data_IF_283994851057
#
_entry.id   IF_283994851057
#
_cell.length_a   1.000
_cell.length_b   1.000
_cell.length_c   1.000
_cell.angle_alpha   90.00
_cell.angle_beta   90.00
_cell.angle_gamma   90.00
#
_symmetry.space_group_name_H-M   'P 1'
#
loop_
_entity.id
_entity.type
_entity.pdbx_description
1 polymer ?
#
# COMPACT_ATOMS: atom_id res chain seq x y z
N UNK A 1 41.85 17.23 -12.73
CA UNK A 1 39.93 17.56 -12.77
C UNK A 1 39.32 16.56 -12.84
N UNK A 2 38.57 15.52 -12.05
CA UNK A 2 38.16 14.71 -12.25
C UNK A 2 36.51 15.05 -12.33
N UNK A 3 35.98 15.00 -13.56
CA UNK A 3 34.23 15.09 -13.64
C UNK A 3 33.89 14.14 -13.44
N UNK A 4 32.99 14.03 -12.25
CA UNK A 4 31.84 12.95 -11.99
C UNK A 4 30.70 12.59 -12.86
N UNK A 5 31.12 11.62 -14.10
CA UNK A 5 30.04 11.57 -14.84
C UNK A 5 28.54 11.29 -14.19
N UNK A 6 27.65 11.83 -13.90
CA UNK A 6 26.24 11.82 -13.52
C UNK A 6 25.78 10.91 -14.39
N UNK A 7 25.39 9.74 -14.38
CA UNK A 7 24.53 8.66 -15.34
C UNK A 7 23.12 9.58 -14.98
N UNK A 8 22.99 9.85 -16.62
CA UNK A 8 21.50 10.09 -16.81
C UNK A 8 20.14 9.43 -15.79
N UNK A 9 19.96 9.94 -14.59
CA UNK A 9 18.68 10.02 -14.04
C UNK A 9 17.83 9.45 -14.87
N UNK A 10 16.91 8.56 -14.87
CA UNK A 10 15.74 8.76 -15.55
C UNK A 10 14.55 9.37 -14.79
N UNK A 11 13.83 10.33 -15.73
CA UNK A 11 12.79 10.90 -15.34
C UNK A 11 11.40 10.73 -15.73
N UNK A 12 10.82 11.03 -14.62
CA UNK A 12 9.22 10.96 -14.58
C UNK A 12 8.44 12.39 -14.42
N UNK A 13 7.09 11.99 -14.87
CA UNK A 13 6.45 13.31 -14.37
C UNK A 13 6.90 14.24 -13.23
N UNK A 14 6.57 15.21 -12.90
CA UNK A 14 6.97 15.76 -11.50
C UNK A 14 5.87 15.77 -10.39
N UNK A 15 6.23 16.48 -9.51
CA UNK A 15 5.20 16.82 -8.52
C UNK A 15 4.05 16.59 -8.93
N UNK A 16 2.45 15.88 -8.18
CA UNK A 16 1.11 16.04 -8.44
C UNK A 16 1.11 17.53 -8.50
N UNK A 17 0.29 17.79 -9.52
CA UNK A 17 -0.25 19.32 -9.96
C UNK A 17 -1.72 19.65 -8.41
N UNK A 18 -1.10 20.92 -8.01
CA UNK A 18 -2.16 21.09 -6.61
C UNK A 18 -1.86 19.95 -5.27
N UNK A 19 -0.83 19.59 -5.31
CA UNK A 19 -0.64 18.39 -4.39
C UNK A 19 -0.76 18.71 -3.05
N UNK A 20 -0.72 19.80 -2.72
CA UNK A 20 -1.40 20.68 -0.82
C UNK A 20 -2.40 20.58 -1.19
N UNK A 21 -3.51 20.78 -1.82
CA UNK A 21 -4.94 21.13 -1.85
C UNK A 21 -5.65 19.42 -1.88
N UNK A 22 -4.65 19.02 -2.86
CA UNK A 22 -5.24 17.27 -2.93
C UNK A 22 -5.09 16.45 -1.59
N UNK A 23 -3.63 17.15 -0.91
CA UNK A 23 -3.36 16.51 0.36
C UNK A 23 -3.64 16.72 1.55
N UNK A 24 -4.24 18.26 1.77
CA UNK A 24 -5.21 18.72 2.92
C UNK A 24 -6.88 18.17 2.59
N UNK A 25 -7.47 18.34 1.41
CA UNK A 25 -8.55 17.82 1.08
C UNK A 25 -8.80 16.39 1.50
N UNK A 26 -7.72 15.93 1.35
CA UNK A 26 -7.83 14.24 1.28
C UNK A 26 -8.15 14.29 3.11
N UNK A 27 -7.29 14.56 4.20
CA UNK A 27 -6.94 15.13 5.19
C UNK A 27 -8.59 15.58 6.02
N UNK A 28 -9.05 16.53 5.64
CA UNK A 28 -10.02 16.62 5.80
C UNK A 28 -11.03 15.61 5.66
N UNK A 29 -11.15 15.29 4.61
CA UNK A 29 -12.37 14.11 3.97
C UNK A 29 -12.13 12.60 5.08
N UNK A 30 -11.16 12.33 4.95
CA UNK A 30 -10.52 11.29 6.08
C UNK A 30 -10.83 11.56 8.01
N UNK A 31 -10.68 12.85 8.13
CA UNK A 31 -10.97 13.19 9.77
C UNK A 31 -12.14 13.71 10.21
N UNK A 32 -13.29 14.16 8.76
CA UNK A 32 -14.69 14.77 9.36
C UNK A 32 -15.37 12.69 8.61
N UNK A 33 -15.24 12.36 8.03
CA UNK A 33 -16.53 11.16 7.06
C UNK A 33 -15.81 10.29 7.18
N UNK A 34 -14.30 9.61 7.65
CA UNK A 34 -14.29 8.43 8.33
C UNK A 34 -14.02 7.60 9.10
N UNK A 35 -13.05 8.63 9.85
CA UNK A 35 -12.56 8.67 10.95
C UNK A 35 -13.01 10.12 11.86
N UNK A 36 -14.05 10.30 12.16
CA UNK A 36 -14.63 11.49 12.58
C UNK A 36 -14.33 11.70 14.49
N UNK A 37 -13.84 10.28 14.84
CA UNK A 37 -13.26 10.24 16.26
C UNK A 37 -11.88 11.02 16.40
N UNK A 38 -10.72 10.96 15.58
CA UNK A 38 -9.95 11.49 15.61
C UNK A 38 -9.48 13.04 14.82
N UNK A 39 -9.50 14.35 15.95
CA UNK A 39 -9.40 15.57 15.19
C UNK A 39 -6.98 15.41 14.96
N UNK A 40 -7.20 15.70 13.54
CA UNK A 40 -5.96 15.65 13.23
C UNK A 40 -5.83 17.17 12.51
N UNK A 41 -4.80 18.01 12.74
CA UNK A 41 -4.58 19.02 12.47
C UNK A 41 -4.00 19.55 10.92
N UNK A 42 -4.55 18.93 10.16
CA UNK A 42 -4.66 18.71 8.59
C UNK A 42 -3.41 19.92 8.15
N UNK A 43 -3.48 21.17 8.91
CA UNK A 43 -2.54 21.89 7.69
C UNK A 43 -0.72 22.06 8.47
N UNK A 44 -1.23 21.20 9.64
CA UNK A 44 0.45 20.93 10.41
C UNK A 44 0.88 19.75 9.85
N UNK A 45 -0.18 18.72 9.55
CA UNK A 45 0.63 17.61 9.01
C UNK A 45 1.28 18.02 7.55
N UNK A 46 0.36 19.02 6.83
CA UNK A 46 1.20 19.29 5.74
C UNK A 46 2.46 20.00 5.66
N UNK A 47 2.54 20.70 6.75
CA UNK A 47 3.83 22.07 6.90
C UNK A 47 5.07 20.94 7.31
N UNK A 48 4.47 19.72 7.87
CA UNK A 48 5.47 19.00 8.07
C UNK A 48 6.25 17.64 7.55
N UNK A 49 5.05 17.81 6.19
CA UNK A 49 5.37 17.11 5.04
C UNK A 49 6.21 17.45 4.35
N UNK A 50 5.99 19.13 3.76
CA UNK A 50 6.69 19.65 3.39
C UNK A 50 8.10 20.09 3.79
N UNK A 51 7.95 19.95 4.83
CA UNK A 51 9.42 20.56 5.65
C UNK A 51 10.64 19.45 5.41
N UNK A 52 9.77 18.16 5.19
CA UNK A 52 10.61 17.05 5.12
C UNK A 52 11.03 16.68 3.91
N UNK A 53 10.52 16.91 2.74
CA UNK A 53 10.48 16.86 1.60
C UNK A 53 11.74 18.38 1.06
N UNK A 54 11.50 19.17 1.37
CA UNK A 54 12.05 20.76 0.61
C UNK A 54 13.17 21.09 1.04
N UNK A 55 13.74 21.09 2.74
CA UNK A 55 15.06 20.96 3.58
C UNK A 55 15.75 20.06 2.91
N UNK A 56 15.75 19.00 1.95
CA UNK A 56 16.98 18.07 1.70
C UNK A 56 17.34 18.27 0.16
N UNK A 57 17.93 17.57 -0.05
CA UNK A 57 18.00 17.20 -1.78
C UNK A 57 17.24 15.99 -2.12
N UNK A 58 16.67 16.04 -3.42
CA UNK A 58 15.32 15.07 -3.68
C UNK A 58 16.40 13.64 -2.81
N UNK A 59 17.18 13.12 -3.21
CA UNK A 59 18.13 11.96 -3.08
C UNK A 59 18.11 12.36 -2.04
N UNK A 60 17.89 12.78 -0.82
CA UNK A 60 18.70 12.36 0.40
C UNK A 60 17.54 12.84 1.65
N UNK A 61 16.35 12.65 1.09
CA UNK A 61 15.15 12.51 1.82
C UNK A 61 15.35 11.34 2.65
N UNK A 62 15.46 10.89 4.04
CA UNK A 62 15.26 9.93 4.65
C UNK A 62 14.17 9.70 5.50
N UNK A 63 13.86 8.78 6.11
CA UNK A 63 12.67 8.44 6.82
C UNK A 63 12.34 9.04 8.09
N UNK A 64 13.34 9.36 8.28
CA UNK A 64 13.44 10.01 9.69
C UNK A 64 12.92 11.82 9.79
N UNK A 65 13.08 12.30 8.64
CA UNK A 65 12.88 13.48 8.16
C UNK A 65 11.72 13.56 7.79
N UNK A 66 10.45 12.15 8.45
CA UNK A 66 9.01 11.98 8.20
C UNK A 66 8.79 12.37 9.62
N UNK A 67 10.02 12.33 10.51
CA UNK A 67 9.14 11.69 12.19
C UNK A 67 8.29 12.86 13.01
N UNK A 68 8.14 14.03 12.25
CA UNK A 68 7.39 14.76 12.81
C UNK A 68 5.76 14.87 12.33
N UNK A 69 6.12 14.46 10.89
CA UNK A 69 4.58 13.91 10.18
C UNK A 69 3.87 13.00 11.05
N UNK A 70 4.71 11.91 10.73
CA UNK A 70 4.13 10.62 11.38
C UNK A 70 3.65 11.24 13.11
N UNK A 71 4.26 11.81 14.09
CA UNK A 71 3.59 12.06 15.31
C UNK A 71 2.49 12.54 14.88
N UNK A 72 2.39 13.58 14.14
CA UNK A 72 1.07 14.34 13.85
C UNK A 72 0.02 13.29 13.94
N UNK A 73 0.05 12.29 12.89
CA UNK A 73 -0.61 11.36 12.27
C UNK A 73 -0.64 10.16 13.45
N UNK A 74 -0.53 9.82 14.56
CA UNK A 74 -0.90 8.75 15.16
C UNK A 74 -2.07 8.47 15.36
N UNK A 75 -2.52 7.07 14.82
CA UNK A 75 -3.76 6.48 15.15
C UNK A 75 -3.64 4.91 15.71
N UNK A 76 -4.82 4.51 15.63
CA UNK A 76 -4.79 3.12 16.54
C UNK A 76 -6.17 2.24 15.42
N UNK A 77 -5.70 1.18 15.24
CA UNK A 77 -6.50 0.06 14.20
C UNK A 77 -6.61 -1.05 15.54
N UNK A 78 -7.95 -1.38 15.16
CA UNK A 78 -8.19 -2.97 15.83
C UNK A 78 -7.09 -4.30 14.98
N UNK A 79 -7.19 -4.82 16.22
CA UNK A 79 -6.47 -5.90 15.77
C UNK A 79 -7.48 -6.66 14.76
N UNK A 80 -6.59 -7.85 14.41
CA UNK A 80 -7.37 -8.99 13.50
C UNK A 80 -7.67 -8.87 12.38
N UNK A 81 -7.82 -7.35 11.61
CA UNK A 81 -8.44 -6.81 10.53
C UNK A 81 -7.10 -6.12 9.49
N UNK A 82 -6.12 -6.14 9.59
CA UNK A 82 -4.98 -6.20 9.10
C UNK A 82 -4.14 -6.66 8.01
N UNK A 83 -4.65 -5.92 6.08
CA UNK A 83 -4.18 -6.81 5.11
C UNK A 83 -3.30 -5.66 4.32
N UNK A 84 -2.15 -6.55 3.95
CA UNK A 84 -1.34 -6.40 3.31
C UNK A 84 -1.14 -7.28 1.91
N UNK A 85 -0.66 -6.58 0.85
CA UNK A 85 -0.69 -7.10 -0.17
C UNK A 85 0.24 -7.14 -1.72
N UNK A 86 0.70 -7.36 -2.05
CA UNK A 86 1.73 -7.36 -3.40
C UNK A 86 1.42 -7.50 -4.88
N UNK A 87 1.38 -6.63 -5.80
CA UNK A 87 0.92 -6.89 -7.17
C UNK A 87 -0.87 -7.06 -6.91
N UNK A 88 -1.26 -6.73 -5.81
CA UNK A 88 -2.93 -7.08 -5.89
C UNK A 88 -3.69 -6.36 -6.11
N UNK A 89 -2.94 -4.32 -6.05
CA UNK A 89 -3.70 -3.37 -5.47
C UNK A 89 -5.32 -3.39 -6.25
N UNK A 90 -5.97 -3.37 -7.52
CA UNK A 90 -7.21 -3.07 -8.13
C UNK A 90 -8.09 -4.46 -7.29
N UNK A 91 -7.23 -5.71 -6.82
CA UNK A 91 -8.66 -6.31 -6.15
C UNK A 91 -8.40 -6.50 -4.94
N UNK A 92 -7.53 -5.87 -4.19
CA UNK A 92 -7.39 -5.80 -3.03
C UNK A 92 -8.72 -4.58 -2.76
N UNK A 93 -8.64 -3.29 -3.46
CA UNK A 93 -9.63 -2.45 -3.13
C UNK A 93 -10.86 -2.85 -3.11
N UNK A 94 -11.05 -3.38 -4.08
CA UNK A 94 -12.57 -3.93 -4.44
C UNK A 94 -12.83 -4.83 -3.01
N UNK A 95 -12.15 -5.87 -3.08
CA UNK A 95 -12.05 -6.93 -1.52
C UNK A 95 -12.19 -6.26 -0.07
N UNK A 96 -11.25 -5.07 0.23
CA UNK A 96 -11.84 -4.38 1.20
C UNK A 96 -12.82 -3.36 1.18
N UNK A 97 -13.27 -3.28 0.07
CA UNK A 97 -14.85 -2.20 -0.02
C UNK A 97 -15.90 -2.78 0.19
N UNK A 98 -15.97 -4.39 -0.57
CA UNK A 98 -16.90 -5.33 0.12
C UNK A 98 -16.81 -5.88 1.40
N UNK A 99 -15.58 -6.24 1.87
CA UNK A 99 -15.61 -7.40 3.40
C UNK A 99 -14.71 -5.49 3.91
N UNK A 100 -15.50 -4.36 4.39
CA UNK A 100 -15.75 -3.41 4.84
C UNK A 100 -14.78 -3.53 6.94
N UNK A 101 -13.93 -4.74 6.64
CA UNK A 101 -13.48 -5.30 8.14
C UNK A 101 -11.78 -5.56 7.79
N UNK A 102 -11.43 -5.00 6.84
CA UNK A 102 -9.92 -5.03 6.52
C UNK A 102 -9.13 -3.90 6.51
N UNK A 103 -8.25 -3.20 7.19
CA UNK A 103 -7.46 -2.24 7.41
C UNK A 103 -6.63 -2.58 6.28
N UNK A 104 -6.31 -1.84 5.21
CA UNK A 104 -4.75 -1.48 4.35
C UNK A 104 -4.14 -0.44 4.64
N UNK A 105 -2.67 -0.20 4.30
CA UNK A 105 -2.16 0.74 4.52
C UNK A 105 -2.64 2.04 4.00
N UNK A 106 -3.35 1.75 2.40
CA UNK A 106 -4.25 2.62 2.09
C UNK A 106 -5.27 3.38 2.42
N UNK A 107 -5.77 2.60 3.90
CA UNK A 107 -6.61 2.90 4.53
C UNK A 107 -6.95 4.03 5.52
N UNK A 108 -5.39 3.97 6.11
CA UNK A 108 -4.70 4.72 7.35
C UNK A 108 -5.26 6.03 6.86
N UNK A 109 -4.43 7.43 7.80
CA UNK A 109 -4.35 9.24 7.47
C UNK A 109 -3.45 9.03 6.80
N UNK A 110 -2.51 8.47 6.60
CA UNK A 110 -1.23 8.76 5.94
C UNK A 110 -1.00 7.76 4.59
N UNK A 111 -1.86 6.84 4.34
CA UNK A 111 -1.67 6.08 3.26
C UNK A 111 -3.04 6.80 2.47
N UNK A 112 -4.32 7.35 2.93
CA UNK A 112 -5.34 7.79 2.20
C UNK A 112 -5.11 9.37 1.80
N UNK A 113 -4.38 10.24 2.35
CA UNK A 113 -3.62 11.69 2.18
C UNK A 113 -2.70 11.53 0.77
N UNK A 114 -2.08 10.07 0.89
CA UNK A 114 -0.45 10.35 0.04
C UNK A 114 -0.68 9.34 -1.49
N UNK A 115 -1.62 8.66 -1.22
CA UNK A 115 -1.95 7.39 -2.34
C UNK A 115 -1.81 7.48 -3.56
N UNK A 116 -1.18 7.51 -4.34
CA UNK A 116 -1.19 7.79 -6.17
C UNK A 116 -0.38 9.27 -6.05
N UNK A 117 0.14 9.80 -5.21
CA UNK A 117 0.70 11.40 -5.33
C UNK A 117 2.28 10.82 -5.77
N UNK A 118 2.61 11.82 -6.50
CA UNK A 118 4.06 11.79 -6.53
C UNK A 118 5.28 13.21 -6.26
N UNK A 119 5.98 13.39 -5.54
CA UNK A 119 6.50 14.51 -5.09
C UNK A 119 7.96 14.59 -4.89
N UNK A 120 8.81 15.63 -5.57
CA UNK A 120 10.03 16.03 -4.82
C UNK A 120 10.20 17.22 -5.40
N UNK A 121 11.68 17.47 -3.95
CA UNK A 121 11.66 19.38 -4.19
C UNK A 121 13.06 19.50 -5.30
N UNK A 122 13.49 20.89 -5.56
CA UNK A 122 13.47 21.31 -6.78
C UNK A 122 15.28 21.16 -6.37
N UNK A 123 16.60 20.87 -7.17
CA UNK A 123 17.30 21.04 -6.34
C UNK A 123 18.46 22.55 -6.23
N UNK A 124 17.93 23.47 -7.13
CA UNK A 124 18.46 24.72 -6.46
C UNK A 124 17.30 25.97 -5.89
N UNK A 125 16.11 25.93 -6.02
CA UNK A 125 15.23 26.37 -5.56
C UNK A 125 14.64 26.15 -4.45
N UNK A 126 14.13 26.74 -3.28
CA UNK A 126 12.93 26.35 -2.60
C UNK A 126 11.54 26.04 -3.01
N UNK A 127 11.16 24.90 -3.31
CA UNK A 127 9.93 24.11 -3.68
C UNK A 127 9.66 23.07 -3.95
N UNK A 128 8.40 22.85 -4.61
CA UNK A 128 8.47 20.94 -5.91
C UNK A 128 8.60 21.52 -6.78
N UNK A 129 9.47 20.93 -7.52
CA UNK A 129 9.61 20.14 -8.98
C UNK A 129 8.56 20.14 -9.63
N UNK A 130 7.35 20.65 -10.31
CA UNK A 130 6.23 19.98 -11.22
C UNK A 130 6.70 19.56 -12.42
N UNK A 131 8.21 20.21 -13.14
CA UNK A 131 8.33 19.55 -13.98
C UNK A 131 8.46 18.14 -14.50
N UNK A 132 9.52 17.55 -13.59
CA UNK A 132 10.10 16.08 -13.71
C UNK A 132 10.83 15.58 -11.90
N UNK A 133 10.48 14.78 -12.02
CA UNK A 133 11.40 14.00 -10.77
C UNK A 133 11.68 12.92 -10.97
N UNK A 134 12.96 12.72 -10.57
CA UNK A 134 13.41 11.06 -10.82
C UNK A 134 12.29 9.99 -10.29
N UNK A 135 13.08 9.09 -10.96
CA UNK A 135 12.05 7.88 -10.69
C UNK A 135 12.05 7.14 -9.23
N UNK A 136 11.10 6.71 -8.53
CA UNK A 136 10.97 6.33 -7.07
C UNK A 136 12.78 5.08 -6.74
N UNK A 137 13.25 4.73 -7.94
CA UNK A 137 13.79 3.57 -7.86
C UNK A 137 15.11 4.19 -8.30
N UNK A 138 15.24 5.15 -8.39
CA UNK A 138 16.31 6.00 -9.13
C UNK A 138 17.68 6.22 -7.46
N UNK A 139 17.31 6.41 -6.49
CA UNK A 139 17.35 6.51 -5.32
C UNK A 139 17.05 5.69 -3.96
N UNK A 140 18.04 5.64 -3.28
CA UNK A 140 17.25 4.63 -1.82
C UNK A 140 16.42 5.26 -0.88
N UNK A 141 17.15 7.09 -0.76
CA UNK A 141 16.63 7.57 0.13
C UNK A 141 15.74 9.17 -0.83
N UNK A 142 14.72 8.59 -1.99
CA UNK A 142 13.49 8.92 -2.90
C UNK A 142 12.22 9.54 -1.75
N UNK A 143 11.73 10.68 -1.29
CA UNK A 143 10.78 11.07 -0.95
C UNK A 143 9.87 10.52 -0.87
N UNK A 144 9.73 9.74 -1.94
CA UNK A 144 7.81 9.48 -1.98
C UNK A 144 8.43 7.47 -1.73
N UNK A 145 9.34 7.23 -2.28
CA UNK A 145 10.28 6.23 -1.49
C UNK A 145 10.26 6.18 0.14
N UNK A 146 10.95 6.92 0.90
CA UNK A 146 11.13 7.14 2.16
C UNK A 146 9.71 6.87 2.61
N UNK A 147 8.71 8.05 2.54
CA UNK A 147 7.32 8.12 3.03
C UNK A 147 7.04 6.49 3.14
N UNK A 148 7.09 5.65 1.82
CA UNK A 148 5.67 4.95 1.48
C UNK A 148 6.38 3.73 2.59
N UNK A 149 8.34 3.54 2.44
CA UNK A 149 9.04 2.66 3.66
C UNK A 149 8.42 2.89 4.68
N UNK A 150 8.38 4.28 5.21
CA UNK A 150 8.23 4.37 6.72
C UNK A 150 6.74 4.12 7.36
N UNK A 151 6.06 4.73 5.99
CA UNK A 151 4.34 4.47 6.29
C UNK A 151 4.33 2.66 6.56
N UNK A 152 4.89 1.38 5.62
CA UNK A 152 4.65 0.53 5.35
C UNK A 152 5.60 -0.10 6.57
N UNK A 153 6.53 0.45 7.31
CA UNK A 153 6.90 -0.22 8.57
C UNK A 153 6.24 0.47 9.80
N UNK A 154 5.57 1.41 10.04
CA UNK A 154 4.79 1.61 11.32
C UNK A 154 3.44 1.02 11.07
N UNK A 155 2.82 0.67 9.92
CA UNK A 155 1.47 -0.54 9.96
C UNK A 155 1.72 -1.66 10.19
N UNK A 156 3.38 -2.06 9.36
CA UNK A 156 3.66 -3.73 10.07
C UNK A 156 3.94 -3.48 11.95
N UNK A 157 4.79 -2.54 12.31
CA UNK A 157 4.46 -2.24 13.62
C UNK A 157 3.44 -2.23 14.40
N UNK A 158 2.42 -1.64 13.89
CA UNK A 158 0.80 -2.19 14.54
C UNK A 158 0.23 -2.77 14.71
N UNK A 159 0.61 -3.89 13.30
CA UNK A 159 -0.38 -5.02 13.08
C UNK A 159 -0.41 -6.06 14.24
N UNK A 160 -1.50 -6.29 14.72
CA UNK A 160 -1.95 -7.53 15.61
C UNK A 160 -3.05 -8.78 15.46
N UNK A 161 -3.07 -9.34 16.09
CA UNK A 161 -3.60 -10.65 15.82
C UNK A 161 -3.97 -10.96 14.54
N UNK A 162 -4.87 -11.95 13.67
CA UNK A 162 -4.89 -12.58 12.79
C UNK A 162 -4.47 -10.91 11.45
N UNK A 163 -3.12 -11.74 10.47
CA UNK A 163 -2.86 -10.95 9.95
C UNK A 163 -3.17 -11.82 8.17
N UNK A 164 -3.68 -10.83 7.41
CA UNK A 164 -4.49 -11.19 5.71
C UNK A 164 -2.89 -10.82 4.76
N UNK A 165 -2.57 -11.71 4.30
CA UNK A 165 -1.67 -11.32 2.89
C UNK A 165 -1.86 -11.43 1.71
N UNK A 166 -2.65 -10.81 0.58
CA UNK A 166 -2.73 -10.67 -0.54
C UNK A 166 -1.83 -10.62 -1.60
N UNK A 167 -1.48 -11.79 -2.30
CA UNK A 167 -0.20 -12.18 -3.18
C UNK A 167 -0.79 -12.35 -5.05
N UNK A 168 -0.05 -11.94 -5.28
CA UNK A 168 -0.39 -12.66 -7.22
C UNK A 168 0.76 -13.15 -7.56
N UNK A 169 -0.27 -14.85 -7.54
CA UNK A 169 0.66 -16.03 -8.05
C UNK A 169 0.74 -16.49 -9.29
N UNK A 170 0.16 -15.25 -10.13
CA UNK A 170 -0.05 -15.76 -11.59
C UNK A 170 1.41 -14.47 -11.86
N UNK A 171 1.77 -13.56 -11.52
CA UNK A 171 2.94 -13.09 -11.93
C UNK A 171 4.03 -13.93 -12.05
N UNK A 172 5.14 -13.91 -13.50
CA UNK A 172 6.10 -14.20 -13.46
C UNK A 172 7.47 -13.46 -12.61
N UNK A 173 7.87 -13.83 -11.46
CA UNK A 173 8.69 -13.87 -10.76
C UNK A 173 8.51 -12.80 -9.64
N UNK A 174 8.79 -13.89 -8.64
CA UNK A 174 10.24 -13.28 -7.63
C UNK A 174 11.60 -13.68 -8.49
N UNK A 175 11.42 -15.14 -9.21
CA UNK A 175 12.96 -15.15 -9.82
C UNK A 175 12.62 -16.09 -10.47
N UNK A 176 11.59 -17.12 -11.21
CA UNK A 176 11.64 -18.03 -11.92
C UNK A 176 10.37 -18.29 -12.81
N UNK A 177 9.91 -18.18 -14.36
CA UNK A 177 8.62 -18.60 -15.28
C UNK A 177 7.38 -19.38 -15.01
N UNK A 178 7.01 -19.85 -13.47
CA UNK A 178 6.15 -20.36 -12.99
C UNK A 178 5.12 -20.01 -12.21
N UNK A 179 3.71 -20.20 -12.48
CA UNK A 179 2.88 -19.66 -11.00
C UNK A 179 3.50 -19.90 -9.80
N UNK A 180 3.27 -19.35 -9.28
CA UNK A 180 3.45 -19.50 -7.17
C UNK A 180 2.19 -20.05 -7.15
N UNK A 181 2.25 -20.71 -5.91
CA UNK A 181 0.82 -21.23 -4.84
C UNK A 181 2.09 -21.51 -4.03
N UNK A 182 0.86 -21.63 -2.97
CA UNK A 182 1.27 -22.32 -1.07
C UNK A 182 2.31 -23.55 -0.96
N UNK A 183 2.71 -23.63 -2.12
CA UNK A 183 3.68 -25.09 -2.40
C UNK A 183 4.62 -25.16 -2.79
N UNK A 184 4.87 -23.57 -3.46
CA UNK A 184 6.04 -23.24 -4.67
C UNK A 184 6.17 -21.66 -4.45
N UNK A 185 7.28 -21.86 -5.09
CA UNK A 185 8.04 -20.67 -5.54
C UNK A 185 8.70 -19.57 -4.45
N UNK A 186 8.83 -17.93 -4.43
CA UNK A 186 8.47 -17.07 -3.43
C UNK A 186 7.60 -17.43 -2.17
N UNK A 187 6.62 -17.84 -2.13
CA UNK A 187 5.74 -18.20 -1.05
C UNK A 187 5.88 -19.08 -0.24
N UNK A 188 7.06 -20.28 -0.25
CA UNK A 188 7.72 -21.03 0.12
C UNK A 188 8.45 -20.76 1.57
N UNK A 189 9.49 -19.88 0.27
CA UNK A 189 10.19 -18.74 1.46
C UNK A 189 9.91 -17.53 2.25
N UNK A 190 8.52 -17.61 1.83
CA UNK A 190 8.53 -16.69 3.09
C UNK A 190 7.36 -17.19 3.97
N UNK A 191 7.30 -18.55 3.30
CA UNK A 191 6.20 -19.55 4.70
C UNK A 191 7.41 -19.91 6.01
N UNK A 192 8.72 -20.04 5.11
CA UNK A 192 9.34 -20.42 6.22
C UNK A 192 10.18 -19.35 6.82
N UNK A 193 10.27 -17.99 6.36
CA UNK A 193 10.23 -16.58 7.04
C UNK A 193 9.36 -16.56 8.25
N UNK A 194 8.10 -16.66 7.84
CA UNK A 194 7.06 -16.47 8.91
C UNK A 194 7.12 -17.92 9.89
N UNK A 195 7.57 -19.13 9.73
CA UNK A 195 7.74 -20.09 10.26
C UNK A 195 9.11 -20.09 11.61
N UNK A 196 10.09 -19.23 11.15
CA UNK A 196 11.46 -18.88 11.43
C UNK A 196 11.23 -18.08 12.99
N UNK A 197 10.23 -16.75 12.28
CA UNK A 197 9.77 -15.86 13.65
C UNK A 197 9.00 -16.55 14.23
N UNK A 198 8.54 -17.51 14.14
CA UNK A 198 7.64 -17.93 15.24
C UNK A 198 5.76 -17.87 15.53
N UNK A 199 5.43 -17.61 13.83
CA UNK A 199 3.95 -17.11 13.18
C UNK A 199 3.44 -18.37 12.88
N UNK A 200 2.23 -18.33 13.30
CA UNK A 200 1.50 -19.28 13.20
C UNK A 200 0.88 -18.92 11.29
N UNK A 201 0.79 -19.52 10.39
CA UNK A 201 0.04 -19.18 9.24
C UNK A 201 -0.48 -20.55 8.84
N UNK A 202 -1.49 -19.60 7.66
CA UNK A 202 -2.20 -20.87 6.77
C UNK A 202 -2.37 -20.19 5.49
N UNK A 203 -2.40 -20.64 4.41
CA UNK A 203 -1.82 -20.08 3.02
C UNK A 203 -3.20 -21.37 2.30
N UNK A 204 -3.87 -19.94 1.84
CA UNK A 204 -5.17 -20.86 0.41
C UNK A 204 -4.58 -20.14 -0.87
N UNK A 205 -4.74 -21.24 -1.39
CA UNK A 205 -4.82 -20.77 -2.92
C UNK A 205 -6.06 -20.62 -3.50
N UNK A 206 -6.10 -19.75 -4.53
CA UNK A 206 -7.19 -19.17 -5.41
C UNK A 206 -8.38 -19.44 -4.05
N UNK A 207 -8.59 -18.53 -3.58
CA UNK A 207 -9.59 -18.18 -2.25
C UNK A 207 -10.90 -17.91 -3.16
N UNK A 208 -11.97 -18.48 -2.74
CA UNK A 208 -13.77 -18.99 -3.41
C UNK A 208 -14.11 -17.19 -3.58
N UNK A 209 -13.74 -16.66 -2.65
CA UNK A 209 -14.33 -14.69 -2.98
C UNK A 209 -13.70 -14.35 -3.42
N UNK A 210 -12.54 -13.98 -3.07
CA UNK A 210 -11.34 -13.55 -4.48
C UNK A 210 -12.03 -13.83 -5.70
N UNK A 211 -11.68 -14.87 -5.71
CA UNK A 211 -12.37 -15.87 -7.58
C UNK A 211 -13.70 -15.04 -7.92
N UNK A 212 -15.14 -15.25 -6.95
CA UNK A 212 -15.71 -14.81 -7.33
C UNK A 212 -15.92 -13.25 -7.64
N UNK A 213 -15.07 -12.43 -6.59
CA UNK A 213 -14.50 -10.97 -7.08
C UNK A 213 -13.90 -10.68 -8.69
N UNK A 214 -12.60 -11.39 -8.84
CA UNK A 214 -11.99 -11.74 -9.79
C UNK A 214 -12.87 -11.47 -11.04
N UNK A 215 -13.51 -12.72 -10.86
CA UNK A 215 -14.86 -12.96 -12.10
C UNK A 215 -15.69 -11.60 -12.42
N UNK A 216 -16.34 -11.10 -11.41
CA UNK A 216 -17.44 -9.73 -11.52
C UNK A 216 -16.58 -8.63 -12.31
N UNK A 217 -14.90 -8.62 -12.14
CA UNK A 217 -14.07 -7.46 -12.22
C UNK A 217 -13.39 -7.76 -13.84
N UNK A 218 -13.10 -8.96 -14.60
CA UNK A 218 -12.62 -9.32 -15.41
C UNK A 218 -13.56 -10.30 -16.58
N UNK A 219 -14.00 -9.66 -17.34
CA UNK A 219 -15.14 -10.32 -18.52
C UNK A 219 -14.19 -11.26 -19.36
N UNK A 220 -12.95 -11.42 -19.49
CA UNK A 220 -11.72 -12.24 -19.59
C UNK A 220 -11.60 -13.31 -19.21
N UNK A 221 -11.63 -14.12 -18.30
CA UNK A 221 -11.32 -14.78 -17.88
C UNK A 221 -12.89 -15.89 -18.12
N UNK A 222 -11.99 -17.42 -18.44
CA UNK A 222 -13.00 -18.46 -19.71
C UNK A 222 -14.35 -18.58 -18.99
N UNK A 223 -15.03 -18.72 -18.92
CA UNK A 223 -16.79 -18.52 -18.37
C UNK A 223 -16.80 -19.74 -18.04
N UNK A 224 -15.99 -20.78 -18.32
CA UNK A 224 -15.54 -22.17 -17.19
C UNK A 224 -14.93 -22.15 -15.71
N UNK A 225 -14.03 -21.09 -16.20
CA UNK A 225 -13.51 -20.53 -14.15
C UNK A 225 -14.10 -20.08 -13.38
N UNK A 226 -15.34 -19.04 -13.79
CA UNK A 226 -16.06 -18.27 -12.80
C UNK A 226 -17.67 -19.24 -13.49
N UNK A 227 -17.80 -20.09 -13.58
CA UNK A 227 -18.59 -21.18 -13.59
C UNK A 227 -18.99 -21.66 -11.63
N UNK A 228 -20.04 -21.12 -11.35
CA UNK A 228 -20.08 -21.73 -9.47
C UNK A 228 -18.99 -21.41 -9.00
N UNK A 229 -18.65 -19.09 -8.40
CA UNK A 229 -17.75 -19.76 -7.16
C UNK A 229 -19.11 -19.40 -5.99
N UNK A 230 -20.51 -19.35 -6.14
CA UNK A 230 -20.74 -19.16 -4.99
C UNK A 230 -22.45 -19.95 -5.34
N UNK A 231 -22.13 -21.58 -4.88
CA UNK A 231 -23.81 -22.18 -4.64
C UNK A 231 -23.86 -22.09 -3.38
N UNK A 232 -24.82 -21.68 -2.66
CA UNK A 232 -25.65 -21.74 -1.37
C UNK A 232 -25.51 -22.51 -1.27
N UNK A 233 -25.18 -23.12 -0.26
CA UNK A 233 -25.12 -24.80 0.40
C UNK A 233 -26.36 -24.53 1.08
N UNK A 234 -27.48 -25.29 0.41
CA UNK A 234 -28.84 -25.36 1.40
C UNK A 234 -28.16 -26.49 1.76
N UNK A 235 -27.93 -26.27 3.47
CA UNK A 235 -28.29 -27.22 4.00
C UNK A 235 -29.80 -26.93 4.46
N UNK A 236 -30.01 -28.38 4.10
CA UNK A 236 -31.42 -29.02 4.03
C UNK A 236 -31.23 -29.39 5.80
N UNK A 237 -31.80 -28.63 6.19
CA UNK A 237 -32.76 -28.83 7.74
C UNK A 237 -33.79 -29.03 7.69
N UNK A 238 -33.51 -30.49 7.77
CA UNK A 238 -34.65 -31.66 8.40
C UNK A 238 -35.42 -31.39 9.27
N UNK A 239 -37.26 -31.07 8.90
CA UNK A 239 -37.86 -30.83 10.27
C UNK A 239 -37.59 -31.88 10.52
N UNK A 240 -37.16 -31.78 12.25
CA UNK A 240 -37.75 -32.59 13.18
C UNK A 240 -39.17 -32.35 13.56
N UNK A 241 -40.35 -33.65 12.91
CA UNK A 241 -41.21 -33.90 13.97
C UNK A 241 -41.26 -35.32 13.60
#
# INVERSE_FOLDING_TARGET
MLQLSHGQVQTQPGTTPNIRHIVVGRCFTYTTLINSSLSHDCEEIWRHFEEAVLHQPTCSVKVQHYDKMFDTMREFWPCDRFLFWSKTRTLMHSYAAVFRHFWTLENTLVGFMFNELVWCGQEEESGFDFNSCPEWSACGDHPVFSLWRYASQKFAEMACGNITVLLNGSIADAFNRKRESCSRGSITDLIQILQSRGFRWTCTDSDQTLMALLCLQNQQFSHQACTNPLQPTTSLQTPIY
#
